data_IF_117029236059
#
_entry.id   IF_117029236059
#
_cell.length_a   1.000
_cell.length_b   1.000
_cell.length_c   1.000
_cell.angle_alpha   90.00
_cell.angle_beta   90.00
_cell.angle_gamma   90.00
#
_symmetry.space_group_name_H-M   'P 1'
#
loop_
_entity.id
_entity.type
_entity.pdbx_description
1 polymer ?
#
# COMPACT_ATOMS: atom_id res chain seq x y z
N UNK A 1 28.30 49.72 -23.92
CA UNK A 1 26.91 48.16 -23.77
C UNK A 1 26.97 47.66 -22.67
N UNK A 2 26.13 47.60 -21.95
CA UNK A 2 26.10 46.70 -20.42
C UNK A 2 26.30 45.68 -20.61
N UNK A 3 27.56 45.15 -19.56
CA UNK A 3 27.36 44.05 -19.61
C UNK A 3 26.45 43.25 -18.85
N UNK A 4 26.03 41.75 -20.20
CA UNK A 4 25.21 40.63 -19.26
C UNK A 4 25.41 40.42 -17.81
N UNK A 5 24.19 40.70 -16.73
CA UNK A 5 24.11 40.31 -15.87
C UNK A 5 24.24 39.06 -15.52
N UNK A 6 25.22 38.06 -15.42
CA UNK A 6 25.03 36.59 -15.03
C UNK A 6 24.68 36.86 -13.53
N UNK A 7 22.88 36.30 -13.94
CA UNK A 7 22.70 35.54 -12.45
C UNK A 7 22.98 34.31 -12.22
N UNK A 8 24.20 34.98 -11.11
CA UNK A 8 24.62 33.58 -10.00
C UNK A 8 23.66 32.91 -9.52
N UNK A 9 23.22 31.85 -9.55
CA UNK A 9 21.95 30.95 -8.68
C UNK A 9 22.95 31.35 -7.47
N UNK A 10 22.11 31.54 -6.11
CA UNK A 10 22.52 31.99 -4.87
C UNK A 10 23.49 30.80 -4.47
N UNK A 11 24.30 30.96 -3.58
CA UNK A 11 25.50 29.68 -3.22
C UNK A 11 24.14 28.63 -2.24
N UNK A 12 23.55 27.74 -3.35
CA UNK A 12 22.85 26.62 -2.72
C UNK A 12 23.65 25.79 -1.74
N UNK A 13 23.07 26.12 -0.07
CA UNK A 13 23.86 25.40 0.68
C UNK A 13 23.94 23.86 0.14
N UNK A 14 25.36 23.21 -0.04
CA UNK A 14 25.17 21.95 -0.21
C UNK A 14 25.49 21.19 1.08
N UNK A 15 24.04 20.70 1.43
CA UNK A 15 23.96 19.57 2.33
C UNK A 15 24.63 17.95 2.19
N UNK A 16 24.67 17.53 3.33
CA UNK A 16 25.05 16.03 3.24
C UNK A 16 24.11 15.19 3.12
N UNK A 17 23.24 14.06 2.49
CA UNK A 17 21.80 13.06 3.22
C UNK A 17 21.75 13.57 4.33
N UNK A 18 20.01 13.62 4.64
CA UNK A 18 19.84 12.59 6.00
C UNK A 18 19.90 11.22 5.83
N UNK A 19 19.67 10.87 7.34
CA UNK A 19 19.56 9.46 7.51
C UNK A 19 18.14 8.73 6.58
N UNK A 20 16.94 9.29 6.46
CA UNK A 20 15.60 9.16 5.53
C UNK A 20 16.01 9.09 3.91
N UNK A 21 16.89 10.10 3.60
CA UNK A 21 17.32 10.41 2.43
C UNK A 21 18.17 9.26 1.97
N UNK A 22 18.98 8.87 2.84
CA UNK A 22 20.76 7.95 2.90
C UNK A 22 19.76 6.90 2.74
N UNK A 23 18.20 6.22 3.53
CA UNK A 23 17.78 5.31 3.33
C UNK A 23 16.84 4.45 2.45
N UNK A 24 16.57 5.79 1.94
CA UNK A 24 15.63 5.79 0.41
C UNK A 24 16.48 5.43 -0.76
N UNK A 25 17.69 6.23 -0.72
CA UNK A 25 18.80 5.75 -1.92
C UNK A 25 19.46 4.45 -1.66
N UNK A 26 19.79 3.99 -0.29
CA UNK A 26 20.48 2.53 -0.37
C UNK A 26 19.63 1.12 -0.47
N UNK A 27 18.17 1.59 -0.17
CA UNK A 27 16.91 0.68 -0.65
C UNK A 27 17.34 0.50 -2.31
N UNK A 28 17.06 1.88 -3.17
CA UNK A 28 17.25 1.55 -4.38
C UNK A 28 18.35 0.80 -4.83
N UNK A 29 19.41 1.23 -4.48
CA UNK A 29 20.74 1.02 -4.71
C UNK A 29 21.12 -0.99 -4.53
N UNK A 30 20.31 -1.27 -3.33
CA UNK A 30 20.13 -2.76 -3.35
C UNK A 30 19.02 -3.21 -3.85
N UNK A 31 18.22 -2.49 -4.56
CA UNK A 31 17.16 -3.13 -5.68
C UNK A 31 17.98 -3.49 -7.32
N UNK A 32 18.77 -2.19 -7.64
CA UNK A 32 19.03 -2.00 -8.82
C UNK A 32 20.45 -3.46 -8.63
N UNK A 33 21.22 -3.58 -7.53
CA UNK A 33 22.04 -4.71 -7.66
C UNK A 33 21.80 -6.32 -8.21
N UNK A 34 20.50 -6.19 -7.96
CA UNK A 34 19.52 -7.71 -8.75
C UNK A 34 18.68 -7.22 -10.05
N UNK A 35 18.55 -6.56 -10.33
CA UNK A 35 17.72 -5.80 -11.58
C UNK A 35 18.47 -4.84 -12.72
N UNK A 36 19.23 -5.44 -13.62
CA UNK A 36 19.17 -4.77 -14.54
C UNK A 36 18.93 -3.82 -15.29
N UNK A 37 17.42 -3.61 -15.89
CA UNK A 37 16.37 -2.50 -15.72
C UNK A 37 16.53 -1.48 -15.26
N UNK A 38 16.74 -2.10 -13.76
CA UNK A 38 16.42 -1.04 -12.87
C UNK A 38 17.83 -0.15 -12.42
N UNK A 39 19.06 -1.05 -12.61
CA UNK A 39 20.17 -0.36 -12.38
C UNK A 39 20.69 0.44 -13.59
N UNK A 40 19.97 0.15 -14.71
CA UNK A 40 20.10 0.74 -15.68
C UNK A 40 18.80 1.85 -16.77
N UNK A 41 18.66 2.46 -15.73
CA UNK A 41 17.00 3.83 -15.83
C UNK A 41 17.17 4.36 -17.35
N UNK A 42 18.01 5.12 -17.37
CA UNK A 42 18.81 6.02 -18.82
C UNK A 42 18.86 5.16 -19.83
N UNK A 43 19.02 3.75 -19.46
CA UNK A 43 19.33 3.00 -20.83
C UNK A 43 17.77 2.44 -21.52
N UNK A 44 17.36 2.26 -20.48
CA UNK A 44 15.59 1.46 -20.17
C UNK A 44 14.95 2.57 -20.91
N UNK A 45 15.08 3.78 -20.32
CA UNK A 45 14.14 4.99 -21.19
C UNK A 45 14.34 5.20 -22.57
N UNK A 46 15.63 5.25 -22.84
CA UNK A 46 15.98 5.18 -24.66
C UNK A 46 15.34 4.03 -25.32
N UNK A 47 15.79 2.90 -24.55
CA UNK A 47 14.77 1.55 -24.83
C UNK A 47 13.21 1.64 -25.04
N UNK A 48 12.60 2.98 -24.59
CA UNK A 48 11.20 2.73 -24.65
C UNK A 48 10.57 1.93 -23.49
N UNK A 49 11.79 1.31 -23.01
CA UNK A 49 10.74 0.09 -21.35
C UNK A 49 10.49 0.69 -20.43
N UNK A 50 9.73 0.10 -19.46
CA UNK A 50 9.32 0.67 -18.26
C UNK A 50 10.04 -0.26 -17.76
N UNK A 51 10.18 0.56 -15.95
CA UNK A 51 11.04 0.14 -14.91
C UNK A 51 10.34 -1.35 -14.71
N UNK A 52 10.85 -2.10 -13.37
CA UNK A 52 10.09 -2.86 -12.86
C UNK A 52 9.49 -2.19 -11.88
N UNK A 53 7.83 -3.11 -11.57
CA UNK A 53 7.20 -2.87 -10.51
C UNK A 53 7.78 -2.34 -9.11
N UNK A 54 9.14 -3.45 -8.78
CA UNK A 54 9.51 -2.76 -7.39
C UNK A 54 10.15 -1.92 -7.44
N UNK A 55 10.62 -1.60 -8.91
CA UNK A 55 11.61 0.09 -8.96
C UNK A 55 10.90 1.13 -9.00
N UNK A 56 9.32 0.43 -9.73
CA UNK A 56 8.92 1.83 -9.90
C UNK A 56 8.42 2.05 -8.65
N UNK A 57 7.59 1.45 -7.42
CA UNK A 57 7.61 1.99 -6.25
C UNK A 57 8.64 2.49 -5.38
N UNK A 58 9.57 2.20 -5.47
CA UNK A 58 11.51 2.58 -4.94
C UNK A 58 11.47 3.86 -5.18
N UNK A 59 11.58 3.93 -6.38
CA UNK A 59 11.54 5.04 -7.56
C UNK A 59 10.77 6.24 -7.19
N UNK A 60 9.45 6.32 -6.83
CA UNK A 60 8.58 7.19 -6.52
C UNK A 60 8.68 7.79 -4.74
N UNK A 61 9.31 6.53 -4.14
CA UNK A 61 9.85 7.02 -2.48
C UNK A 61 10.93 7.82 -2.77
N UNK A 62 12.09 7.88 -3.57
CA UNK A 62 12.84 8.56 -3.91
C UNK A 62 12.66 9.89 -4.22
N UNK A 63 11.46 10.19 -5.79
CA UNK A 63 11.01 11.35 -5.82
C UNK A 63 10.40 12.23 -4.68
N UNK A 64 10.30 11.46 -3.62
CA UNK A 64 9.52 12.23 -2.51
C UNK A 64 10.38 13.08 -1.79
N UNK A 65 11.74 12.19 -1.64
CA UNK A 65 12.75 13.12 -1.05
C UNK A 65 13.82 13.68 -1.79
N UNK A 66 14.42 13.44 -2.94
CA UNK A 66 15.34 14.12 -3.87
C UNK A 66 14.44 14.07 -4.81
N UNK A 67 14.68 15.03 -5.41
CA UNK A 67 14.70 15.72 -7.19
C UNK A 67 16.03 15.82 -8.03
N UNK A 68 16.05 16.00 -9.50
CA UNK A 68 16.77 16.79 -9.99
C UNK A 68 16.06 17.69 -10.91
N UNK A 69 17.65 18.55 -10.76
CA UNK A 69 17.17 19.95 -11.55
C UNK A 69 18.64 20.46 -12.35
N UNK A 70 18.60 20.36 -13.78
CA UNK A 70 19.50 20.46 -14.28
C UNK A 70 21.04 19.87 -13.88
N UNK A 71 20.73 18.93 -13.77
CA UNK A 71 21.89 17.81 -13.29
C UNK A 71 22.28 17.92 -12.31
N UNK A 72 21.64 18.66 -11.26
CA UNK A 72 21.72 19.19 -9.47
C UNK A 72 21.01 18.09 -8.87
N UNK A 73 20.79 17.85 -8.19
CA UNK A 73 20.15 17.07 -7.06
C UNK A 73 20.06 17.99 -5.79
N UNK A 74 18.75 17.89 -5.63
CA UNK A 74 17.80 18.74 -4.28
C UNK A 74 17.00 18.07 -3.64
N UNK A 75 16.66 18.90 -2.23
CA UNK A 75 15.86 17.82 -1.47
C UNK A 75 14.64 18.65 -1.71
N UNK A 76 13.42 17.60 -1.71
CA UNK A 76 11.94 17.91 -2.20
C UNK A 76 11.46 18.61 -1.00
N UNK A 77 11.54 18.10 0.31
CA UNK A 77 11.52 18.29 1.77
C UNK A 77 11.71 20.01 1.93
N UNK A 78 13.12 20.17 1.78
CA UNK A 78 13.40 21.63 2.16
C UNK A 78 13.24 22.66 0.93
N UNK A 79 13.06 22.08 -0.31
CA UNK A 79 12.15 22.73 -1.47
C UNK A 79 10.49 23.26 -0.93
N UNK A 80 10.02 22.22 -0.32
CA UNK A 80 8.57 22.54 0.62
C UNK A 80 8.65 23.97 1.93
N UNK A 81 9.53 23.78 2.20
CA UNK A 81 10.17 24.61 2.84
C UNK A 81 10.70 25.86 2.73
N UNK A 82 10.60 25.86 1.87
CA UNK A 82 10.78 27.44 0.52
C UNK A 82 12.59 27.55 0.75
N UNK A 83 13.13 26.74 0.90
CA UNK A 83 14.91 26.42 0.71
C UNK A 83 15.10 25.65 -0.11
N UNK A 84 15.57 25.55 -0.86
CA UNK A 84 16.27 24.93 -2.28
C UNK A 84 17.28 24.36 -1.77
N UNK A 85 17.50 23.13 -0.89
CA UNK A 85 18.59 22.91 -0.48
C UNK A 85 19.40 21.88 -1.75
N UNK A 86 20.57 21.90 -2.20
CA UNK A 86 21.47 21.09 -2.73
C UNK A 86 21.66 20.00 -1.96
N UNK A 87 21.72 18.47 -2.42
CA UNK A 87 22.10 17.62 -1.50
C UNK A 87 23.32 16.79 -2.54
N UNK A 88 23.98 16.45 -1.76
CA UNK A 88 25.37 15.80 -2.48
C UNK A 88 24.99 14.29 -1.88
N UNK A 89 24.93 13.62 -3.05
CA UNK A 89 24.54 12.19 -3.43
C UNK A 89 25.79 11.66 -3.43
N UNK A 90 25.84 10.24 -2.80
CA UNK A 90 27.29 9.27 -2.32
C UNK A 90 27.28 9.01 -4.18
N UNK A 91 29.22 9.10 -4.31
CA UNK A 91 29.32 8.32 -5.61
C UNK A 91 28.87 6.96 -5.72
N UNK A 92 28.83 5.68 -4.63
CA UNK A 92 28.55 4.82 -4.50
C UNK A 92 26.83 4.65 -5.59
N UNK A 93 26.26 5.98 -5.72
CA UNK A 93 24.56 5.29 -5.47
C UNK A 93 24.97 5.87 -7.22
N UNK A 94 25.07 5.01 -7.93
CA UNK A 94 24.96 5.28 -9.37
C UNK A 94 23.49 4.72 -10.23
N UNK A 95 23.46 3.99 -9.67
CA UNK A 95 21.45 3.68 -10.25
C UNK A 95 21.17 4.38 -9.87
N UNK A 96 21.14 5.24 -8.67
CA UNK A 96 20.08 6.29 -8.12
C UNK A 96 20.02 7.77 -8.90
N UNK A 97 22.07 7.79 -8.98
CA UNK A 97 22.18 9.28 -10.18
C UNK A 97 21.16 8.95 -11.47
N UNK A 98 21.54 7.90 -11.65
CA UNK A 98 20.79 7.64 -13.21
C UNK A 98 19.34 7.43 -13.66
N UNK A 99 18.62 7.05 -11.90
CA UNK A 99 17.60 7.27 -12.48
C UNK A 99 16.97 8.67 -12.30
N UNK A 100 17.80 9.73 -11.27
CA UNK A 100 17.33 10.96 -11.23
C UNK A 100 17.08 11.50 -12.40
N UNK A 101 18.14 11.17 -13.19
CA UNK A 101 18.88 11.85 -14.94
C UNK A 101 17.60 11.11 -15.71
N UNK A 102 17.09 9.95 -15.60
CA UNK A 102 16.04 9.47 -16.08
C UNK A 102 14.79 10.30 -16.38
N UNK A 103 14.46 10.35 -14.98
CA UNK A 103 13.18 11.15 -14.63
C UNK A 103 13.15 12.69 -15.35
N UNK A 104 14.38 13.65 -15.28
CA UNK A 104 14.51 14.74 -15.66
C UNK A 104 14.33 14.61 -17.29
N UNK A 105 14.76 13.43 -17.41
CA UNK A 105 14.91 13.56 -19.18
C UNK A 105 12.55 13.02 -19.66
N UNK A 106 11.96 12.75 -18.33
CA UNK A 106 10.66 12.74 -18.52
C UNK A 106 10.44 10.88 -18.31
N UNK A 107 10.97 10.64 -18.02
CA UNK A 107 10.74 9.13 -17.47
C UNK A 107 9.62 8.95 -16.49
N UNK A 108 8.09 8.59 -17.52
CA UNK A 108 6.92 8.54 -16.31
C UNK A 108 7.01 7.42 -15.30
N UNK A 109 7.37 7.97 -14.26
CA UNK A 109 7.12 6.62 -13.32
C UNK A 109 5.78 6.44 -13.28
N UNK A 110 5.61 4.90 -13.67
CA UNK A 110 4.04 4.51 -13.46
C UNK A 110 4.05 4.70 -12.26
N UNK A 111 2.59 5.72 -11.92
CA UNK A 111 2.03 5.46 -10.89
C UNK A 111 0.71 4.51 -10.91
N UNK A 112 0.87 3.70 -9.79
CA UNK A 112 -0.21 2.64 -10.36
C UNK A 112 -1.29 2.91 -10.90
N UNK A 113 -1.71 2.47 -11.72
CA UNK A 113 -2.80 2.29 -12.52
C UNK A 113 -3.72 2.65 -11.61
N UNK A 114 -4.46 3.66 -11.19
CA UNK A 114 -5.59 3.94 -10.37
C UNK A 114 -6.21 3.56 -11.33
N UNK A 115 -6.91 2.32 -11.42
CA UNK A 115 -7.95 1.55 -12.39
C UNK A 115 -8.95 2.32 -11.58
N UNK A 116 -9.20 3.60 -12.23
CA UNK A 116 -10.41 4.74 -12.51
C UNK A 116 -10.77 3.60 -13.29
N UNK A 117 -11.24 2.34 -12.89
CA UNK A 117 -12.74 2.54 -12.99
C UNK A 117 -13.62 3.51 -14.13
N UNK A 118 -13.57 3.97 -15.15
CA UNK A 118 -14.28 4.67 -15.84
C UNK A 118 -15.77 4.31 -15.23
N UNK A 119 -15.95 5.38 -14.70
CA UNK A 119 -17.40 5.06 -13.98
C UNK A 119 -18.01 4.47 -14.86
N UNK A 120 -18.78 2.87 -14.63
CA UNK A 120 -18.80 2.53 -15.72
C UNK A 120 -20.10 3.07 -15.74
N UNK A 121 -20.47 3.99 -16.46
CA UNK A 121 -21.85 4.68 -16.61
C UNK A 121 -22.94 3.43 -16.48
N UNK A 122 -23.66 4.15 -15.67
CA UNK A 122 -24.48 2.83 -15.63
C UNK A 122 -25.25 2.28 -16.93
N UNK A 123 -24.57 0.82 -16.78
CA UNK A 123 -25.11 0.02 -17.75
C UNK A 123 -26.82 0.04 -17.37
N UNK A 124 -27.39 0.51 -19.02
CA UNK A 124 -28.60 0.56 -18.90
C UNK A 124 -29.19 -0.96 -18.67
N UNK A 125 -29.88 -1.38 -17.46
CA UNK A 125 -30.02 -2.24 -16.81
C UNK A 125 -31.20 -3.52 -18.34
N UNK A 126 -29.90 -4.32 -18.89
CA UNK A 126 -30.57 -5.04 -19.93
C UNK A 126 -31.60 -5.60 -18.72
N UNK A 127 -33.24 -5.56 -19.01
CA UNK A 127 -34.05 -6.26 -18.55
C UNK A 127 -34.00 -7.81 -18.32
N UNK A 128 -33.78 -8.16 -16.88
CA UNK A 128 -33.30 -9.62 -17.24
C UNK A 128 -34.80 -10.05 -17.92
N UNK A 129 -34.42 -10.62 -19.02
CA UNK A 129 -35.47 -11.42 -19.35
C UNK A 129 -35.91 -12.66 -18.65
N UNK A 130 -37.12 -12.40 -17.60
CA UNK A 130 -37.68 -13.60 -17.30
C UNK A 130 -38.29 -14.12 -17.85
N UNK A 131 -38.26 -15.76 -18.76
CA UNK A 131 -39.10 -16.19 -19.27
C UNK A 131 -40.74 -16.70 -18.56
N UNK A 132 -40.48 -16.31 -17.26
CA UNK A 132 -41.81 -16.64 -16.82
C UNK A 132 -43.15 -15.25 -16.88
N UNK A 133 -43.82 -14.79 -17.86
CA UNK A 133 -44.56 -13.89 -18.13
C UNK A 133 -45.63 -14.24 -18.61
N UNK A 134 -46.40 -15.61 -18.73
CA UNK A 134 -47.39 -16.24 -19.12
C UNK A 134 -48.41 -16.54 -17.47
N UNK A 135 -47.98 -16.07 -16.37
CA UNK A 135 -48.62 -16.26 -15.52
C UNK A 135 -48.86 -14.93 -14.49
N UNK A 136 -50.45 -14.18 -14.42
CA UNK A 136 -50.21 -13.21 -13.69
C UNK A 136 -50.23 -13.50 -12.03
N UNK A 137 -48.98 -13.24 -11.38
CA UNK A 137 -49.45 -13.85 -10.07
C UNK A 137 -49.75 -12.82 -9.08
N UNK A 138 -51.04 -12.64 -8.75
CA UNK A 138 -51.71 -12.11 -7.71
C UNK A 138 -50.76 -11.95 -6.24
N UNK A 139 -50.85 -10.61 -5.89
CA UNK A 139 -49.99 -10.08 -5.39
C UNK A 139 -51.25 -10.64 -3.50
N UNK A 140 -50.19 -11.51 -3.01
CA UNK A 140 -50.70 -12.27 -1.47
C UNK A 140 -51.61 -11.34 -0.20
N UNK A 141 -52.49 -11.19 -0.54
CA UNK A 141 -53.22 -10.40 0.97
C UNK A 141 -52.89 -10.99 1.62
N UNK A 142 -51.92 -10.24 2.90
CA UNK A 142 -51.70 -10.62 4.05
C UNK A 142 -52.72 -10.25 5.14
N UNK A 143 -53.82 -11.49 5.44
CA UNK A 143 -54.56 -11.21 6.46
C UNK A 143 -54.26 -10.61 7.82
N UNK A 144 -54.37 -9.77 8.12
CA UNK A 144 -54.19 -9.05 9.73
C UNK A 144 -54.22 -9.45 10.89
N UNK A 145 -54.46 -10.97 10.59
CA UNK A 145 -54.71 -11.65 11.44
C UNK A 145 -53.75 -13.30 11.78
N UNK A 146 -52.43 -12.80 11.20
CA UNK A 146 -51.01 -14.21 11.73
C UNK A 146 -50.53 -13.26 12.43
N UNK A 147 -50.11 -13.66 13.63
CA UNK A 147 -48.90 -13.56 14.50
C UNK A 147 -47.61 -13.44 14.53
N UNK A 148 -46.93 -12.64 13.98
CA UNK A 148 -45.76 -13.12 13.92
C UNK A 148 -44.67 -14.03 14.84
N UNK A 149 -44.04 -14.62 13.99
CA UNK A 149 -43.18 -15.64 14.92
C UNK A 149 -41.82 -14.18 15.73
N UNK A 150 -42.17 -14.67 16.89
CA UNK A 150 -41.72 -13.61 17.60
C UNK A 150 -40.32 -13.11 18.02
N UNK A 151 -39.55 -14.00 16.56
CA UNK A 151 -37.87 -13.00 16.22
C UNK A 151 -38.05 -11.67 15.58
N UNK A 152 -39.20 -10.60 15.33
CA UNK A 152 -39.37 -9.90 13.97
C UNK A 152 -39.91 -8.37 15.38
N UNK A 153 -39.45 -8.02 16.10
CA UNK A 153 -40.01 -7.08 16.62
C UNK A 153 -39.39 -6.05 16.65
N UNK A 154 -39.64 -4.93 15.79
CA UNK A 154 -39.27 -3.89 15.60
C UNK A 154 -38.55 -2.73 15.78
N UNK A 155 -37.87 -3.22 17.19
CA UNK A 155 -37.46 -2.29 18.67
C UNK A 155 -35.84 -2.84 18.29
N UNK A 156 -35.21 -3.29 17.54
CA UNK A 156 -34.40 -3.80 16.90
C UNK A 156 -33.47 -3.77 16.00
N UNK A 157 -33.95 -3.14 15.08
CA UNK A 157 -32.19 -2.50 14.28
C UNK A 157 -30.98 -2.01 14.40
N UNK A 158 -30.25 -2.91 14.30
CA UNK A 158 -29.10 -2.73 14.27
C UNK A 158 -28.65 -1.86 13.02
N UNK A 159 -28.68 -0.75 13.28
CA UNK A 159 -28.02 0.09 12.13
C UNK A 159 -26.02 -0.32 12.27
N UNK A 160 -25.81 -0.74 11.02
CA UNK A 160 -24.36 -0.96 10.65
C UNK A 160 -24.15 0.06 9.78
N UNK A 161 -23.34 1.14 10.24
CA UNK A 161 -22.75 2.36 9.61
C UNK A 161 -21.30 1.96 9.58
N UNK A 162 -20.89 1.73 8.12
CA UNK A 162 -19.62 1.29 7.24
C UNK A 162 -19.11 2.51 6.73
N UNK A 163 -18.12 2.81 7.79
CA UNK A 163 -17.18 4.04 7.23
C UNK A 163 -16.54 3.65 6.14
N UNK A 164 -16.03 4.82 5.00
CA UNK A 164 -15.18 4.42 4.17
C UNK A 164 -14.28 4.17 4.32
N UNK A 165 -13.22 3.26 3.18
CA UNK A 165 -12.03 2.59 3.90
C UNK A 165 -10.57 3.98 3.06
N UNK A 166 -10.61 4.14 4.38
CA UNK A 166 -8.90 4.59 3.90
C UNK A 166 -8.12 3.49 5.27
N UNK A 167 -8.33 3.02 6.07
CA UNK A 167 -7.49 2.01 6.68
C UNK A 167 -7.48 0.61 6.48
N UNK A 168 -6.62 -0.33 6.84
CA UNK A 168 -6.33 -1.52 6.05
C UNK A 168 -7.16 -2.87 7.41
N UNK A 169 -7.60 -2.15 8.07
CA UNK A 169 -8.58 -3.11 8.60
C UNK A 169 -10.02 -2.54 9.31
N UNK A 170 -10.89 -3.54 9.07
CA UNK A 170 -12.15 -3.51 9.09
C UNK A 170 -12.50 -3.03 11.05
N UNK A 171 -12.46 -1.77 11.22
CA UNK A 171 -13.23 -1.99 12.69
C UNK A 171 -14.81 -1.11 12.52
N UNK A 172 -15.68 -2.56 12.80
CA UNK A 172 -17.00 -2.30 13.10
C UNK A 172 -16.98 -1.80 13.96
N UNK A 173 -17.32 0.01 14.74
CA UNK A 173 -17.87 0.51 15.73
C UNK A 173 -19.68 -0.13 15.87
N UNK A 174 -19.82 -0.58 16.80
CA UNK A 174 -21.07 -0.91 17.64
C UNK A 174 -21.70 -0.57 18.92
N UNK A 175 -22.46 0.47 18.47
CA UNK A 175 -23.37 1.43 19.87
C UNK A 175 -24.02 0.54 20.14
N UNK A 176 -23.90 -0.25 21.55
CA UNK A 176 -24.69 -0.45 22.48
C UNK A 176 -26.11 0.51 22.99
N UNK A 177 -27.81 -0.14 22.39
CA UNK A 177 -28.88 0.56 23.21
C UNK A 177 -28.55 0.43 24.43
N UNK A 178 -29.08 2.09 25.12
CA UNK A 178 -28.85 2.49 26.48
C UNK A 178 -30.35 1.47 27.48
N UNK A 179 -30.55 0.28 27.25
CA UNK A 179 -31.58 -0.24 27.93
C UNK A 179 -31.42 -2.14 28.18
N UNK A 180 -30.56 -2.40 28.78
CA UNK A 180 -30.65 -3.57 29.48
C UNK A 180 -28.88 -4.02 30.55
N UNK A 181 -29.75 -4.34 31.70
CA UNK A 181 -28.68 -4.91 32.65
C UNK A 181 -27.49 -5.46 32.60
N UNK A 182 -26.66 -5.04 33.90
CA UNK A 182 -25.51 -5.71 33.78
C UNK A 182 -25.24 -7.22 34.41
N UNK A 183 -24.51 -8.28 33.39
CA UNK A 183 -23.80 -9.22 34.46
C UNK A 183 -23.97 -10.69 33.02
N UNK A 184 -22.88 -10.64 32.58
CA UNK A 184 -22.58 -11.87 32.27
C UNK A 184 -20.65 -11.65 31.56
N UNK A 185 -19.97 -12.51 32.27
CA UNK A 185 -18.27 -12.13 31.47
C UNK A 185 -18.68 -13.36 30.50
N UNK A 186 -17.60 -12.95 29.33
CA UNK A 186 -17.32 -13.01 27.71
C UNK A 186 -16.67 -13.89 28.15
N UNK A 187 -16.50 -15.04 28.64
CA UNK A 187 -15.45 -16.16 29.40
C UNK A 187 -16.04 -17.51 28.18
N UNK A 188 -16.60 -17.28 27.51
CA UNK A 188 -17.13 -18.55 26.56
C UNK A 188 -16.72 -19.12 24.89
N UNK A 189 -15.61 -17.86 24.65
CA UNK A 189 -15.35 -18.43 22.94
C UNK A 189 -14.51 -18.02 22.77
N UNK A 190 -13.38 -18.09 23.44
CA UNK A 190 -11.49 -18.20 23.73
C UNK A 190 -10.92 -19.51 24.40
N UNK A 191 -11.22 -20.22 24.68
CA UNK A 191 -10.93 -21.74 25.27
C UNK A 191 -10.21 -22.38 24.54
N UNK A 192 -10.76 -22.56 22.84
CA UNK A 192 -10.45 -23.45 22.36
C UNK A 192 -9.11 -23.08 21.13
N UNK A 193 -8.41 -21.88 20.93
CA UNK A 193 -7.55 -21.81 20.36
C UNK A 193 -6.22 -21.81 21.51
N UNK A 194 -6.74 -21.42 23.30
CA UNK A 194 -5.63 -21.94 23.63
C UNK A 194 -4.85 -22.87 24.02
N UNK A 195 -5.55 -23.96 24.08
CA UNK A 195 -5.04 -24.86 24.19
C UNK A 195 -4.42 -25.95 22.81
N UNK A 196 -4.85 -25.53 21.77
CA UNK A 196 -3.99 -25.88 20.77
C UNK A 196 -2.94 -25.43 20.55
N UNK A 197 -2.41 -23.74 21.20
CA UNK A 197 -1.58 -23.03 21.08
C UNK A 197 -0.55 -24.05 22.46
N UNK A 198 -0.94 -24.19 23.58
CA UNK A 198 -0.06 -24.45 24.76
C UNK A 198 0.62 -26.46 23.98
N UNK A 199 -0.68 -27.45 23.07
CA UNK A 199 0.19 -28.17 22.51
C UNK A 199 0.89 -28.28 21.51
N UNK A 200 0.86 -27.17 20.53
CA UNK A 200 2.02 -26.66 19.63
C UNK A 200 3.72 -26.75 20.15
N UNK A 201 3.04 -26.01 21.42
CA UNK A 201 4.41 -25.68 22.22
C UNK A 201 5.12 -26.78 22.74
N UNK A 202 4.07 -27.24 23.17
CA UNK A 202 4.66 -28.79 23.99
C UNK A 202 5.44 -29.96 22.57
N UNK A 203 4.45 -29.75 21.56
CA UNK A 203 5.48 -30.47 20.36
C UNK A 203 6.72 -30.16 20.52
N UNK A 204 7.08 -28.61 20.37
CA UNK A 204 8.45 -28.49 19.84
C UNK A 204 9.45 -28.71 20.58
N UNK A 205 9.10 -28.96 22.12
CA UNK A 205 10.31 -28.82 23.12
C UNK A 205 10.63 -30.09 23.14
N UNK A 206 9.67 -31.61 22.71
CA UNK A 206 9.38 -32.75 22.77
C UNK A 206 10.11 -32.97 21.76
N UNK A 207 11.04 -32.72 20.64
CA UNK A 207 11.99 -33.18 19.19
C UNK A 207 13.46 -32.76 20.11
N UNK A 208 13.82 -34.35 20.83
CA UNK A 208 15.33 -33.96 20.78
C UNK A 208 16.01 -33.79 19.37
N UNK A 209 16.56 -32.39 19.25
CA UNK A 209 17.67 -32.45 18.05
C UNK A 209 18.34 -33.34 18.17
N UNK A 210 18.09 -34.10 17.17
CA UNK A 210 19.04 -35.38 17.13
C UNK A 210 20.38 -34.47 15.95
N UNK A 211 21.59 -34.31 16.60
CA UNK A 211 23.06 -34.02 15.59
C UNK A 211 23.30 -34.73 14.91
N UNK A 212 23.03 -35.48 13.94
CA UNK A 212 23.18 -35.90 12.90
C UNK A 212 24.79 -35.54 12.75
N UNK A 213 25.48 -37.07 13.19
CA UNK A 213 27.20 -36.78 13.67
C UNK A 213 27.76 -36.94 12.33
N UNK A 214 28.19 -35.88 11.64
CA UNK A 214 28.76 -35.86 10.32
C UNK A 214 30.52 -36.13 10.26
N UNK A 215 29.88 -37.67 9.96
CA UNK A 215 31.38 -38.87 10.05
C UNK A 215 32.60 -38.27 8.89
N UNK A 216 33.71 -37.53 9.09
CA UNK A 216 34.18 -37.13 8.06
C UNK A 216 35.08 -38.67 7.66
N UNK A 217 36.06 -38.76 6.32
CA UNK A 217 36.75 -38.88 5.49
C UNK A 217 36.60 -40.59 5.44
N UNK A 218 36.77 -40.31 3.75
CA UNK A 218 38.22 -41.26 3.29
C UNK A 218 38.84 -40.66 2.10
N UNK A 219 40.18 -40.92 2.11
CA UNK A 219 41.07 -40.25 1.45
C UNK A 219 41.21 -41.06 -0.17
#
# INVERSE_FOLDING_TARGET
MPAPIEITDPLAVVRELYDDEKLVVNDFERHANHCDFCAHAVKTYKDSHALCESGNTRARTLRKYIYSQSGKHYSTVDFESGNPTRVKLPRDALASRELLTALEQGLRIREKAVVVQKPIQPIQRVPSVSYDRTYPVPARKVSGKQARPRSMSPEAYQVIERSPRLSRSPTSIMYRSPGGSPSRPSSSRGSLYSLDRQERVERVYETPRRYVERSPKHR
#
